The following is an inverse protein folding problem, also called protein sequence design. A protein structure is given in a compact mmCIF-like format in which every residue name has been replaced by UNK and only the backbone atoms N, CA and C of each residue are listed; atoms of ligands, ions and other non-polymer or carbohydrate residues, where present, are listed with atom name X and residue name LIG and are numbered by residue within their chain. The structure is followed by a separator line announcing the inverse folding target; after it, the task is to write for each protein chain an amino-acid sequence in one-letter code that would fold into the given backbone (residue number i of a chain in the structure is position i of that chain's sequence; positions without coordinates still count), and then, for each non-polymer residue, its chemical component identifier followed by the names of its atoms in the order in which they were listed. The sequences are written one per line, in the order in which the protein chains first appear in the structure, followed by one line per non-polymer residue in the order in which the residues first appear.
data_IF_426116369771
#
_entry.id   IF_426116369771
#
_cell.length_a   1.000
_cell.length_b   1.000
_cell.length_c   1.000
_cell.angle_alpha   90.00
_cell.angle_beta   90.00
_cell.angle_gamma   90.00
#
_symmetry.space_group_name_H-M   'P 1'
#
loop_
_entity.id
_entity.type
_entity.pdbx_description
1 polymer ?
#
# COMPACT_ATOMS: atom_id res chain seq x y z
N UNK A 1 19.98 19.76 34.26
CA UNK A 1 18.75 18.82 34.71
C UNK A 1 19.42 17.27 35.25
N UNK A 2 19.09 16.70 36.02
CA UNK A 2 18.98 15.57 36.50
C UNK A 2 17.96 14.96 35.29
N UNK A 3 18.27 13.43 35.03
CA UNK A 3 16.46 12.77 33.98
C UNK A 3 15.82 12.31 35.19
N UNK A 4 14.66 11.75 34.75
CA UNK A 4 13.88 11.47 36.04
C UNK A 4 14.19 10.21 36.46
N UNK A 5 14.94 9.46 36.26
CA UNK A 5 15.41 8.32 36.58
C UNK A 5 16.75 8.16 36.94
N UNK A 6 17.71 9.15 36.77
CA UNK A 6 18.86 9.40 37.19
C UNK A 6 18.92 9.48 38.65
N UNK A 7 19.77 8.22 39.13
CA UNK A 7 19.89 7.51 40.34
C UNK A 7 21.13 8.63 41.07
N UNK A 8 21.66 9.54 39.78
CA UNK A 8 23.23 10.26 40.26
C UNK A 8 24.73 9.53 40.28
N UNK A 9 24.40 8.68 39.07
CA UNK A 9 25.17 8.12 38.54
C UNK A 9 25.22 8.40 36.93
N UNK A 10 26.57 8.79 36.00
CA UNK A 10 26.27 8.88 34.52
C UNK A 10 25.79 7.44 33.95
N UNK A 11 24.86 8.09 33.31
CA UNK A 11 24.12 6.96 32.37
C UNK A 11 25.76 6.21 31.02
N UNK A 12 25.74 5.52 31.05
CA UNK A 12 26.94 4.98 29.70
C UNK A 12 26.42 5.49 28.54
N UNK A 13 26.60 6.15 27.55
CA UNK A 13 26.40 6.53 26.27
C UNK A 13 26.40 5.25 25.75
N UNK A 14 26.22 4.01 25.30
CA UNK A 14 25.84 2.79 24.49
C UNK A 14 24.74 2.50 25.18
N UNK A 15 24.20 2.54 26.58
CA UNK A 15 23.04 2.24 27.40
C UNK A 15 22.27 2.95 26.88
N UNK A 16 22.84 4.78 26.72
CA UNK A 16 21.95 5.49 26.10
C UNK A 16 21.68 5.57 24.80
N UNK A 17 22.78 5.09 23.98
CA UNK A 17 22.22 5.12 22.43
C UNK A 17 21.62 3.83 22.00
N UNK A 18 21.29 2.45 22.88
CA UNK A 18 20.70 1.47 23.48
C UNK A 18 19.43 1.79 22.97
N UNK A 19 19.07 2.52 24.14
CA UNK A 19 17.36 2.75 25.07
C UNK A 19 16.25 3.92 24.36
N UNK A 20 17.44 4.97 24.04
CA UNK A 20 16.46 5.93 23.37
C UNK A 20 16.44 5.84 21.48
N UNK A 21 17.38 4.93 21.54
CA UNK A 21 17.73 4.51 19.67
C UNK A 21 17.22 5.62 18.99
N UNK A 22 16.39 5.27 17.89
CA UNK A 22 15.34 6.73 17.16
C UNK A 22 14.20 7.05 17.95
N UNK A 23 14.33 7.02 19.05
CA UNK A 23 12.96 7.92 19.74
C UNK A 23 12.83 9.28 19.13
N UNK A 24 14.32 9.86 19.82
CA UNK A 24 14.52 11.45 19.65
C UNK A 24 13.91 11.42 17.66
N UNK A 25 14.15 11.06 17.00
CA UNK A 25 13.73 11.33 15.55
C UNK A 25 12.38 10.96 15.56
N UNK A 26 11.71 9.52 15.95
CA UNK A 26 10.54 9.13 15.80
C UNK A 26 9.16 10.44 16.65
N UNK A 27 9.72 10.88 17.83
CA UNK A 27 8.85 11.41 17.89
C UNK A 27 8.52 12.79 18.01
N UNK A 28 9.42 13.45 17.16
CA UNK A 28 9.05 14.51 16.62
C UNK A 28 8.04 14.86 15.59
N UNK A 29 7.18 13.49 15.47
CA UNK A 29 6.01 13.16 14.49
C UNK A 29 4.77 13.76 16.07
N UNK A 30 5.47 13.37 17.39
CA UNK A 30 4.54 13.69 18.34
C UNK A 30 4.52 14.85 19.14
N UNK A 31 5.44 15.43 18.75
CA UNK A 31 5.51 17.08 19.26
C UNK A 31 4.07 17.69 19.63
N UNK A 32 2.98 18.00 18.53
CA UNK A 32 2.16 18.76 18.45
C UNK A 32 1.27 18.04 19.34
N UNK A 33 1.04 16.46 19.38
CA UNK A 33 0.26 15.73 20.12
C UNK A 33 0.20 15.43 21.54
N UNK A 34 1.45 15.94 21.75
CA UNK A 34 2.19 15.93 23.32
C UNK A 34 1.75 17.37 23.94
N UNK A 35 2.00 18.26 23.21
CA UNK A 35 1.78 19.54 23.30
C UNK A 35 -0.22 19.66 23.95
N UNK A 36 -0.69 19.56 22.91
CA UNK A 36 -2.12 18.98 23.12
C UNK A 36 -2.27 18.45 23.70
N UNK A 37 -1.65 17.07 24.11
CA UNK A 37 -2.48 16.40 25.52
C UNK A 37 -1.54 17.02 26.88
N UNK A 38 -0.89 17.90 27.09
CA UNK A 38 -0.15 18.52 27.98
C UNK A 38 -1.39 20.00 27.92
N UNK A 39 -1.70 20.26 27.21
CA UNK A 39 -2.43 21.77 27.88
C UNK A 39 -3.61 20.99 28.67
N UNK A 40 -4.49 19.69 27.75
CA UNK A 40 -6.00 19.49 28.28
C UNK A 40 -5.07 18.89 30.00
N UNK A 41 -4.11 18.40 30.24
CA UNK A 41 -3.72 18.01 31.58
C UNK A 41 -3.79 18.80 32.54
N UNK A 42 -2.71 20.03 31.98
CA UNK A 42 -2.47 21.32 32.89
C UNK A 42 -4.07 21.96 33.30
N UNK A 43 -5.13 22.10 32.19
CA UNK A 43 -6.06 22.78 32.33
C UNK A 43 -6.86 21.64 33.50
N UNK A 44 -6.71 20.41 33.14
CA UNK A 44 -7.77 19.92 34.28
C UNK A 44 -6.99 20.21 35.89
N UNK A 45 -5.57 19.98 35.56
CA UNK A 45 -5.03 20.00 37.53
C UNK A 45 -5.27 21.53 37.74
N UNK A 46 -5.53 23.17 36.81
CA UNK A 46 -6.01 23.97 37.41
C UNK A 46 -7.60 23.86 37.65
N UNK A 47 -8.66 23.40 36.93
CA UNK A 47 -9.79 23.03 37.43
C UNK A 47 -10.17 21.63 38.77
N UNK A 48 -9.10 21.36 38.66
CA UNK A 48 -8.90 20.59 40.42
C UNK A 48 -8.60 21.24 41.27
N UNK A 49 -7.95 22.90 41.21
CA UNK A 49 -7.38 23.41 41.79
C UNK A 49 -5.85 23.28 42.82
N UNK A 50 -5.37 22.03 42.00
CA UNK A 50 -4.01 21.43 41.65
C UNK A 50 -3.33 22.86 41.15
N UNK A 51 -3.27 23.42 40.10
CA UNK A 51 -2.34 24.12 39.80
C UNK A 51 -3.02 25.93 39.43
N UNK A 52 -2.50 26.41 39.24
CA UNK A 52 -2.89 28.12 40.31
C UNK A 52 -3.03 29.20 38.59
N UNK A 53 -4.32 29.53 38.04
CA UNK A 53 -4.34 29.91 36.89
C UNK A 53 -3.16 30.47 36.33
N UNK A 54 -2.27 31.31 36.77
CA UNK A 54 -1.50 32.13 35.76
C UNK A 54 -0.04 31.02 35.68
N UNK A 55 -0.15 30.15 36.45
CA UNK A 55 0.98 28.62 35.98
C UNK A 55 -0.06 28.24 34.93
N UNK A 56 -1.31 27.95 34.77
CA UNK A 56 -1.79 27.40 33.59
C UNK A 56 -1.65 28.45 32.35
N UNK A 57 -1.95 29.61 31.92
CA UNK A 57 -1.85 30.35 31.30
C UNK A 57 0.07 30.53 30.81
N UNK A 58 1.00 30.51 31.65
CA UNK A 58 2.19 30.33 31.28
C UNK A 58 2.60 28.98 30.87
N UNK A 59 1.98 27.96 31.14
CA UNK A 59 2.26 26.41 30.69
C UNK A 59 1.47 26.35 29.14
N UNK A 60 0.36 27.36 28.69
CA UNK A 60 -0.51 27.22 27.90
C UNK A 60 0.24 27.94 26.63
N UNK A 61 1.02 29.09 27.02
CA UNK A 61 1.21 29.80 26.00
C UNK A 61 2.60 29.27 26.14
N UNK A 62 3.51 28.86 26.68
CA UNK A 62 4.93 28.52 26.80
C UNK A 62 5.25 26.58 25.41
N UNK A 63 3.76 26.00 25.78
CA UNK A 63 3.57 25.17 25.26
C UNK A 63 2.87 24.88 23.63
N UNK A 64 2.29 25.83 23.38
CA UNK A 64 2.00 26.50 21.87
C UNK A 64 3.15 27.51 20.76
N UNK A 65 3.71 27.87 21.85
CA UNK A 65 4.76 28.72 21.68
C UNK A 65 6.49 27.27 20.82
N UNK A 66 5.87 26.36 21.84
CA UNK A 66 6.79 25.57 21.78
C UNK A 66 6.50 24.24 20.38
N UNK A 67 5.71 24.14 19.85
CA UNK A 67 4.98 23.09 19.27
C UNK A 67 4.85 24.37 17.97
N UNK A 68 4.71 25.53 18.09
CA UNK A 68 4.78 26.63 16.75
C UNK A 68 6.40 26.66 16.41
N UNK A 69 7.69 26.87 17.15
CA UNK A 69 8.91 26.78 17.08
C UNK A 69 9.50 25.61 16.88
N UNK A 70 9.22 24.72 16.69
CA UNK A 70 8.82 22.95 16.41
C UNK A 70 8.82 22.84 15.10
N UNK A 71 7.31 23.51 14.39
CA UNK A 71 6.82 23.32 13.23
C UNK A 71 7.90 24.09 12.14
N UNK A 72 8.33 25.42 12.55
CA UNK A 72 8.88 26.07 12.05
C UNK A 72 10.44 25.83 11.85
N UNK A 73 11.00 24.68 12.37
CA UNK A 73 12.31 24.07 12.33
C UNK A 73 13.04 24.56 13.49
N UNK A 74 12.55 25.39 14.33
CA UNK A 74 13.70 26.48 15.48
C UNK A 74 14.66 25.41 16.35
N UNK A 75 13.90 24.62 16.54
CA UNK A 75 14.31 23.44 17.44
C UNK A 75 14.19 22.09 17.06
N UNK A 76 14.58 21.26 17.25
CA UNK A 76 14.91 19.60 17.03
C UNK A 76 14.42 18.60 18.60
N UNK A 77 14.35 17.69 18.36
CA UNK A 77 14.33 16.58 19.88
C UNK A 77 16.11 15.93 19.64
N UNK A 78 16.50 16.24 20.30
CA UNK A 78 18.57 15.63 20.45
C UNK A 78 18.30 14.53 21.16
N UNK A 79 19.21 13.62 20.31
CA UNK A 79 20.10 12.67 21.16
C UNK A 79 19.84 12.38 23.02
N UNK A 80 20.53 13.99 23.61
CA UNK A 80 20.90 14.20 24.56
C UNK A 80 19.12 14.02 25.60
N UNK A 81 18.07 14.85 24.72
CA UNK A 81 16.63 15.29 24.78
C UNK A 81 16.18 13.33 25.58
N UNK A 82 17.04 12.33 25.36
CA UNK A 82 16.33 10.98 25.25
C UNK A 82 15.16 10.57 24.28
N UNK A 83 13.76 11.55 24.74
CA UNK A 83 12.46 11.62 24.04
C UNK A 83 11.64 12.95 24.32
N UNK A 84 10.94 12.75 23.01
CA UNK A 84 9.98 13.83 22.79
C UNK A 84 9.50 14.72 24.45
N UNK A 85 9.30 13.89 25.26
CA UNK A 85 8.55 14.48 26.66
C UNK A 85 9.46 15.13 27.36
N UNK A 86 11.06 14.56 27.15
CA UNK A 86 11.81 15.52 27.95
C UNK A 86 12.19 16.71 27.21
N UNK A 87 12.67 16.70 26.09
CA UNK A 87 12.80 17.92 24.78
C UNK A 87 12.00 18.86 25.30
N UNK A 88 10.49 18.89 25.52
CA UNK A 88 9.23 19.68 25.60
C UNK A 88 9.77 19.85 27.34
N UNK A 89 9.40 19.20 28.27
CA UNK A 89 9.77 19.88 29.69
C UNK A 89 11.14 20.50 29.77
N UNK A 90 12.27 20.35 29.27
CA UNK A 90 13.64 20.75 29.61
C UNK A 90 13.32 22.65 28.96
N UNK A 91 12.40 22.12 27.89
CA UNK A 91 12.45 23.88 27.05
C UNK A 91 11.01 24.62 27.41
N UNK A 92 10.40 24.01 28.16
CA UNK A 92 8.89 24.30 28.72
C UNK A 92 9.75 25.07 30.03
N UNK A 93 10.32 23.98 30.67
CA UNK A 93 11.19 24.80 32.07
C UNK A 93 11.80 25.94 31.82
N UNK A 94 13.03 26.08 30.86
CA UNK A 94 14.06 26.69 30.39
C UNK A 94 13.26 27.90 30.01
N UNK A 95 11.95 28.38 28.95
CA UNK A 95 11.07 29.24 28.80
C UNK A 95 9.92 30.06 30.38
N UNK A 96 9.29 29.33 30.79
CA UNK A 96 8.77 29.71 31.90
C UNK A 96 9.29 29.41 33.36
N UNK A 97 10.31 28.88 33.46
CA UNK A 97 10.82 28.68 34.89
C UNK A 97 10.03 27.28 35.69
N UNK A 98 10.15 27.38 36.90
CA UNK A 98 9.53 26.11 37.84
C UNK A 98 8.29 25.47 37.62
N UNK A 99 7.27 27.61 37.00
CA UNK A 99 5.89 26.74 36.44
C UNK A 99 5.58 25.49 35.80
N UNK A 100 6.82 25.43 34.91
CA UNK A 100 6.67 24.15 33.63
C UNK A 100 7.23 22.90 34.41
N UNK A 101 7.55 22.59 35.60
CA UNK A 101 7.35 21.35 36.04
C UNK A 101 6.33 20.60 36.74
N UNK A 102 5.31 22.24 37.15
CA UNK A 102 4.45 21.96 37.71
C UNK A 102 2.75 20.49 37.01
N UNK A 103 2.94 21.21 35.76
CA UNK A 103 2.34 19.71 34.82
C UNK A 103 2.76 18.27 35.10
N UNK A 104 3.32 18.20 35.60
CA UNK A 104 3.56 16.54 35.71
C UNK A 104 3.01 16.36 36.96
N UNK A 105 2.67 17.02 38.09
CA UNK A 105 1.40 16.73 38.82
C UNK A 105 0.97 15.92 38.57
N UNK A 106 0.51 14.39 39.04
CA UNK A 106 -0.61 13.21 38.77
C UNK A 106 -0.59 12.76 37.44
N UNK A 107 0.80 12.57 36.69
CA UNK A 107 1.12 12.49 35.55
C UNK A 107 2.34 11.21 35.11
N UNK A 108 2.30 10.31 34.72
CA UNK A 108 3.55 9.91 34.13
C UNK A 108 3.69 9.79 32.75
N UNK A 109 5.18 9.01 32.65
CA UNK A 109 5.88 8.71 31.04
C UNK A 109 4.62 8.23 30.40
N UNK A 110 4.12 7.27 30.73
CA UNK A 110 3.47 6.28 30.63
C UNK A 110 2.07 6.31 29.79
N UNK A 111 1.55 7.49 30.41
CA UNK A 111 -0.14 7.91 30.07
C UNK A 111 -0.14 8.95 29.11
N UNK A 112 1.37 9.93 29.38
CA UNK A 112 1.27 10.35 28.49
C UNK A 112 1.69 10.52 27.00
N UNK A 113 2.50 9.67 26.93
CA UNK A 113 2.93 9.59 25.35
C UNK A 113 2.21 8.48 25.04
N UNK A 114 1.21 7.71 25.49
CA UNK A 114 0.56 6.58 25.22
C UNK A 114 -0.87 7.78 24.71
N UNK A 115 -1.17 8.78 25.47
CA UNK A 115 -2.06 10.06 24.81
C UNK A 115 -2.07 10.95 23.23
N UNK A 116 -0.52 11.12 23.13
CA UNK A 116 -0.21 11.48 22.05
C UNK A 116 0.06 10.74 21.03
N UNK A 117 0.40 9.25 21.31
CA UNK A 117 0.42 8.54 20.33
C UNK A 117 -0.48 7.95 19.47
N UNK A 118 -2.14 8.18 20.39
CA UNK A 118 -3.67 7.61 20.08
C UNK A 118 -3.49 8.86 19.37
N UNK A 119 -3.32 10.19 20.04
CA UNK A 119 -4.06 11.42 19.24
C UNK A 119 -3.64 11.77 18.05
N UNK A 120 -2.05 11.46 17.61
CA UNK A 120 -1.31 11.03 16.00
C UNK A 120 -2.14 9.52 15.58
N UNK A 121 -2.66 8.71 16.11
CA UNK A 121 -3.31 7.65 14.86
C UNK A 121 -4.28 7.66 14.83
N UNK A 122 -5.25 8.56 15.47
CA UNK A 122 -6.66 8.08 15.30
C UNK A 122 -6.53 9.70 14.22
N UNK A 123 -5.77 10.80 13.93
CA UNK A 123 -5.63 11.45 12.86
C UNK A 123 -5.42 11.01 11.60
N UNK A 124 -4.02 9.93 11.88
CA UNK A 124 -3.52 9.20 10.39
C UNK A 124 -4.49 7.91 10.05
N UNK A 125 -5.56 7.64 11.00
CA UNK A 125 -6.65 6.81 10.45
C UNK A 125 -7.58 6.75 9.66
N UNK A 126 -7.51 8.92 10.22
CA UNK A 126 -8.69 9.44 8.89
C UNK A 126 -8.30 9.99 7.80
N UNK A 127 -6.93 10.87 8.23
CA UNK A 127 -5.96 10.79 7.05
C UNK A 127 -6.19 9.82 6.02
N UNK A 128 -5.39 8.45 5.89
CA UNK A 128 -5.96 7.29 5.27
C UNK A 128 -7.02 6.73 5.07
N UNK A 129 -7.91 6.64 5.42
CA UNK A 129 -9.18 6.60 5.39
C UNK A 129 -10.02 7.55 4.07
N UNK A 130 -9.53 9.14 4.75
CA UNK A 130 -10.34 9.98 3.16
C UNK A 130 -9.10 9.85 2.47
N UNK A 131 -7.81 9.17 1.99
CA UNK A 131 -7.36 8.94 0.94
C UNK A 131 -7.37 7.70 0.18
N UNK A 132 -7.87 6.80 0.94
CA UNK A 132 -8.50 5.72 0.60
C UNK A 132 -9.92 5.91 -0.29
N UNK A 133 -10.99 6.72 0.22
CA UNK A 133 -11.99 6.86 0.10
C UNK A 133 -11.74 7.77 -1.72
N UNK A 134 -11.13 8.72 -1.73
CA UNK A 134 -10.48 9.79 -3.14
C UNK A 134 -9.82 8.63 -4.02
N UNK A 135 -9.41 7.46 -4.03
CA UNK A 135 -8.85 6.35 -4.96
C UNK A 135 -9.81 5.55 -5.31
N UNK A 136 -10.86 5.36 -4.41
CA UNK A 136 -12.33 4.81 -4.66
C UNK A 136 -13.22 5.60 -5.82
N UNK A 137 -12.83 6.76 -5.61
CA UNK A 137 -13.81 8.12 -6.34
C UNK A 137 -13.44 8.48 -7.50
N UNK A 138 -11.69 8.33 -7.53
CA UNK A 138 -11.14 7.96 -9.30
C UNK A 138 -11.10 6.87 -10.09
N UNK A 139 -11.24 5.80 -9.32
CA UNK A 139 -11.70 4.64 -9.93
C UNK A 139 -13.45 4.70 -10.45
N UNK A 140 -14.27 5.35 -9.37
CA UNK A 140 -15.63 5.51 -10.09
C UNK A 140 -15.63 6.34 -11.30
N UNK A 141 -14.70 7.71 -11.19
CA UNK A 141 -14.53 8.70 -12.17
C UNK A 141 -14.36 7.60 -13.79
N UNK A 142 -13.38 6.81 -13.31
CA UNK A 142 -12.73 6.03 -14.65
C UNK A 142 -13.80 4.76 -15.25
N UNK A 143 -14.41 4.88 -14.15
CA UNK A 143 -15.77 3.33 -14.31
C UNK A 143 -16.72 4.41 -15.25
N UNK A 144 -17.00 5.55 -14.86
CA UNK A 144 -17.98 6.55 -15.61
C UNK A 144 -17.43 7.03 -16.97
N UNK A 145 -16.15 7.06 -17.27
CA UNK A 145 -15.80 7.75 -18.31
C UNK A 145 -15.69 6.51 -19.35
N UNK A 146 -15.29 5.29 -18.81
CA UNK A 146 -14.69 4.60 -20.08
C UNK A 146 -16.12 2.90 -19.86
N UNK A 147 -17.12 3.57 -19.63
CA UNK A 147 -18.46 3.06 -19.66
C UNK A 147 -19.04 1.65 -20.53
N UNK A 148 -17.98 1.97 -22.16
CA UNK A 148 -18.88 1.33 -22.88
C UNK A 148 -17.56 0.37 -23.35
N UNK A 149 -16.08 0.85 -22.70
CA UNK A 149 -14.62 -0.21 -22.99
C UNK A 149 -15.12 -1.82 -22.42
N UNK A 150 -15.35 -2.08 -23.27
CA UNK A 150 -14.87 -3.50 -22.96
C UNK A 150 -13.35 -4.56 -22.95
N UNK A 151 -13.17 -5.13 -21.73
CA UNK A 151 -11.92 -6.05 -21.68
C UNK A 151 -12.30 -6.74 -21.80
N UNK A 152 -11.07 -8.32 -21.80
CA UNK A 152 -11.77 -9.85 -21.13
C UNK A 152 -11.13 -9.53 -19.57
N UNK A 153 -12.58 -10.43 -19.35
CA UNK A 153 -12.27 -11.19 -17.67
C UNK A 153 -10.86 -12.01 -17.91
N UNK A 154 -10.18 -12.22 -16.58
CA UNK A 154 -9.27 -13.02 -16.40
C UNK A 154 -9.55 -14.09 -15.07
N UNK A 155 -9.13 -15.61 -15.35
CA UNK A 155 -8.98 -16.35 -14.63
C UNK A 155 -7.89 -17.02 -14.64
N UNK A 156 -6.53 -17.47 -13.96
CA UNK A 156 -5.15 -17.65 -14.17
C UNK A 156 -4.72 -17.44 -15.28
N UNK A 157 -5.13 -16.29 -15.38
CA UNK A 157 -4.59 -15.29 -16.42
C UNK A 157 -5.19 -16.06 -17.63
N UNK A 158 -5.91 -16.87 -17.44
CA UNK A 158 -6.52 -16.74 -19.23
C UNK A 158 -7.86 -15.84 -19.40
N UNK A 159 -8.28 -15.82 -20.84
CA UNK A 159 -9.55 -15.12 -21.01
C UNK A 159 -10.51 -15.83 -20.46
N UNK A 160 -11.51 -15.21 -19.96
CA UNK A 160 -12.66 -15.87 -19.99
C UNK A 160 -13.97 -15.49 -20.12
N UNK A 161 -14.73 -15.01 -19.58
CA UNK A 161 -16.06 -14.25 -19.90
C UNK A 161 -15.47 -12.92 -20.31
N UNK A 162 -16.37 -12.35 -20.80
CA UNK A 162 -16.37 -10.80 -21.86
C UNK A 162 -16.81 -10.01 -20.21
N UNK A 163 -15.74 -8.41 -20.03
CA UNK A 163 -16.27 -8.02 -18.78
C UNK A 163 -16.21 -6.36 -19.55
N UNK A 164 -15.75 -5.81 -18.43
CA UNK A 164 -15.43 -4.51 -18.86
C UNK A 164 -14.62 -3.06 -17.91
N UNK A 165 -14.06 -2.18 -18.36
CA UNK A 165 -13.53 -1.32 -17.22
C UNK A 165 -14.48 -0.94 -16.32
N UNK A 166 -16.04 -0.53 -16.24
CA UNK A 166 -16.75 -0.50 -15.17
C UNK A 166 -16.45 -1.89 -14.22
N UNK A 167 -16.61 -2.79 -14.63
CA UNK A 167 -16.71 -3.91 -14.10
C UNK A 167 -15.27 -3.93 -12.55
N UNK A 168 -13.79 -3.87 -13.66
CA UNK A 168 -13.14 -4.03 -13.14
C UNK A 168 -12.20 -2.63 -12.08
N UNK A 169 -12.43 -1.89 -12.23
CA UNK A 169 -12.43 -0.22 -11.55
C UNK A 169 -13.27 -0.65 -10.67
N UNK A 170 -14.73 -1.18 -10.88
CA UNK A 170 -15.73 -0.70 -9.94
C UNK A 170 -15.50 -2.07 -8.55
N UNK A 171 -14.97 -3.10 -8.83
CA UNK A 171 -15.04 -3.95 -7.72
C UNK A 171 -13.55 -3.54 -7.30
N UNK A 172 -12.06 -2.86 -7.56
CA UNK A 172 -11.59 -2.50 -6.80
C UNK A 172 -11.56 -0.87 -5.94
N UNK A 173 -12.65 -0.14 -6.65
CA UNK A 173 -13.44 1.02 -5.93
C UNK A 173 -14.30 0.24 -4.72
N UNK A 174 -15.14 -0.36 -5.05
CA UNK A 174 -15.86 -1.39 -3.45
C UNK A 174 -14.91 -1.65 -2.36
N UNK A 175 -13.65 -2.68 -2.71
CA UNK A 175 -12.84 -3.27 -1.76
C UNK A 175 -12.51 -2.29 -1.05
N UNK A 176 -11.97 -1.11 -1.65
CA UNK A 176 -11.28 0.06 -1.38
C UNK A 176 -12.22 0.88 -0.74
N UNK A 177 -13.36 1.01 -0.49
CA UNK A 177 -14.27 1.41 0.22
C UNK A 177 -14.30 0.65 1.61
N UNK A 178 -14.84 -0.55 1.34
CA UNK A 178 -14.42 -1.34 2.52
C UNK A 178 -13.30 -1.40 3.49
N UNK A 179 -12.07 -1.32 2.36
CA UNK A 179 -11.01 -0.64 3.56
C UNK A 179 -11.02 0.78 4.32
N UNK A 180 -11.56 1.61 3.57
CA UNK A 180 -11.88 2.73 4.13
C UNK A 180 -12.96 2.29 5.63
N UNK A 181 -14.03 1.85 5.47
CA UNK A 181 -14.47 1.45 6.48
C UNK A 181 -13.93 0.80 8.02
N UNK A 182 -12.98 -0.12 7.08
CA UNK A 182 -12.05 -1.33 8.49
C UNK A 182 -11.12 -0.26 9.22
N UNK A 183 -10.50 1.30 8.06
CA UNK A 183 -9.44 1.54 9.04
C UNK A 183 -10.14 2.49 10.19
N UNK A 184 -11.57 2.87 9.97
CA UNK A 184 -12.00 3.67 10.80
C UNK A 184 -12.97 2.69 11.78
N UNK A 185 -12.96 1.22 11.64
CA UNK A 185 -13.22 0.43 12.80
C UNK A 185 -11.97 0.53 14.01
N UNK A 186 -10.50 0.54 13.60
CA UNK A 186 -9.81 0.75 14.56
C UNK A 186 -9.92 1.56 15.32
N UNK A 187 -10.68 3.10 15.50
CA UNK A 187 -11.14 4.15 16.45
C UNK A 187 -11.67 3.47 17.69
N UNK A 188 -12.31 2.37 17.46
CA UNK A 188 -12.70 1.44 18.96
C UNK A 188 -11.76 1.26 19.59
N UNK A 189 -10.54 1.15 19.47
CA UNK A 189 -9.42 0.74 20.49
C UNK A 189 -8.57 2.15 20.70
N UNK A 190 -8.47 2.80 19.50
CA UNK A 190 -7.74 3.91 19.80
C UNK A 190 -8.19 5.02 20.82
N UNK A 191 -9.80 5.25 20.11
CA UNK A 191 -10.12 6.18 20.44
C UNK A 191 -10.88 6.13 21.87
N UNK A 192 -9.86 5.96 23.24
CA UNK A 192 -9.95 6.17 24.65
C UNK A 192 -9.02 6.98 25.27
N UNK A 193 -9.25 7.65 26.16
CA UNK A 193 -8.56 8.76 27.09
C UNK A 193 -7.33 7.45 27.89
N UNK A 194 -6.18 7.86 27.76
CA UNK A 194 -5.85 7.00 28.45
C UNK A 194 -4.80 7.66 29.85
N UNK A 195 -5.61 9.51 29.55
CA UNK A 195 -4.39 9.86 31.11
C UNK A 195 -5.34 10.05 32.28
N UNK A 196 -4.64 10.14 33.43
CA UNK A 196 -5.08 9.96 34.41
C UNK A 196 -4.97 8.68 34.66
N UNK A 197 -4.17 7.41 33.94
CA UNK A 197 -4.13 5.99 34.56
C UNK A 197 -2.36 6.01 35.64
N UNK A 198 -1.39 7.38 34.97
CA UNK A 198 -0.19 7.51 35.78
C UNK A 198 0.98 6.28 35.03
N UNK A 199 1.27 5.24 35.85
CA UNK A 199 2.59 4.94 35.53
C UNK A 199 1.24 3.16 35.24
N UNK A 200 0.04 3.28 35.43
CA UNK A 200 -0.91 2.48 35.09
C UNK A 200 -2.19 1.90 36.66
N UNK A 201 -2.03 2.57 37.16
CA UNK A 201 -2.61 2.09 38.37
C UNK A 201 -3.49 3.94 39.39
N UNK A 202 -3.59 4.58 38.15
CA UNK A 202 -4.30 6.01 38.70
C UNK A 202 -3.18 6.25 39.49
N UNK A 203 -3.55 7.13 40.38
CA UNK A 203 -3.13 9.01 41.09
C UNK A 203 -3.57 8.44 42.70
N UNK A 204 -3.53 7.53 43.13
CA UNK A 204 -3.76 7.63 44.83
C UNK A 204 -4.00 8.93 45.89
N UNK A 205 -4.63 9.06 45.96
CA UNK A 205 -4.93 10.48 46.80
C UNK A 205 -4.28 12.03 46.34
N UNK A 206 -4.72 11.93 44.64
CA UNK A 206 -4.86 12.97 44.03
C UNK A 206 -6.73 12.91 42.91
N UNK A 207 -6.43 14.21 42.94
CA UNK A 207 -8.15 14.10 42.47
C UNK A 207 -8.47 14.44 41.07
N UNK A 208 -7.84 13.73 39.99
CA UNK A 208 -7.44 13.65 38.82
C UNK A 208 -8.59 13.61 38.05
N UNK A 209 -9.72 13.86 37.29
CA UNK A 209 -10.40 14.37 36.45
C UNK A 209 -10.06 13.33 34.79
N UNK A 210 -10.30 12.30 35.13
CA UNK A 210 -10.15 11.92 33.44
C UNK A 210 -11.12 12.11 32.56
N UNK A 211 -12.34 12.61 33.33
CA UNK A 211 -13.65 12.39 32.15
C UNK A 211 -13.37 14.25 31.54
N UNK A 212 -12.41 15.27 32.50
CA UNK A 212 -12.32 16.35 31.97
C UNK A 212 -11.23 16.35 30.51
N UNK A 213 -10.17 15.68 30.99
CA UNK A 213 -8.85 15.35 29.82
C UNK A 213 -10.03 14.72 28.62
N UNK A 214 -10.39 13.87 29.23
CA UNK A 214 -11.22 12.86 27.94
C UNK A 214 -11.71 14.06 26.84
N UNK A 215 -13.01 15.12 27.42
CA UNK A 215 -13.44 16.03 26.62
C UNK A 215 -12.14 17.18 26.35
N UNK A 216 -11.35 17.49 26.72
CA UNK A 216 -10.38 18.15 26.55
C UNK A 216 -9.99 17.77 24.73
N UNK A 217 -9.79 16.67 24.97
CA UNK A 217 -8.99 15.85 24.28
C UNK A 217 -10.23 15.19 22.83
N UNK A 218 -11.38 15.25 23.06
CA UNK A 218 -12.26 14.66 22.21
C UNK A 218 -12.23 13.31 21.68
N UNK A 219 -11.81 12.34 23.19
CA UNK A 219 -11.80 11.02 23.36
C UNK A 219 -13.16 10.49 23.05
N UNK A 220 -13.97 9.78 22.34
CA UNK A 220 -15.03 8.96 22.79
C UNK A 220 -15.40 8.16 24.26
N UNK A 221 -14.57 7.47 25.14
CA UNK A 221 -14.07 7.04 26.21
C UNK A 221 -13.28 7.60 27.08
N UNK A 222 -13.46 7.31 28.67
CA UNK A 222 -12.31 7.87 29.00
C UNK A 222 -11.85 5.82 28.98
N UNK A 223 -10.68 5.40 29.21
CA UNK A 223 -10.51 4.12 29.08
C UNK A 223 -10.14 3.27 30.62
N UNK A 224 -11.14 2.54 30.72
CA UNK A 224 -11.41 1.68 32.40
C UNK A 224 -11.55 0.10 31.95
N UNK A 225 -11.29 -0.12 33.35
CA UNK A 225 -10.90 0.01 34.77
C UNK A 225 -9.01 0.80 34.11
N UNK A 226 -8.99 1.31 35.18
CA UNK A 226 -7.40 2.41 34.62
C UNK A 226 -6.16 1.61 34.44
N UNK A 227 -6.27 0.23 34.47
CA UNK A 227 -5.14 -0.96 34.61
C UNK A 227 -5.46 -1.41 33.35
N UNK A 228 -6.36 -0.92 32.61
CA UNK A 228 -6.86 -1.57 31.40
C UNK A 228 -6.08 -0.86 30.57
N UNK A 229 -4.85 0.45 30.54
CA UNK A 229 -4.38 1.41 29.90
C UNK A 229 -3.28 0.73 29.40
N UNK A 230 -2.59 0.25 30.68
CA UNK A 230 -1.28 -0.57 30.19
C UNK A 230 -1.39 -1.77 29.71
N UNK A 231 -2.26 -1.95 29.74
CA UNK A 231 -2.68 -3.62 29.19
C UNK A 231 -3.40 -3.65 27.57
N UNK A 232 -4.04 -2.58 27.34
CA UNK A 232 -3.55 -2.31 25.83
C UNK A 232 -3.27 -1.84 24.92
N UNK A 233 -2.16 -1.84 25.65
CA UNK A 233 -0.88 -1.19 24.18
C UNK A 233 -0.40 -2.25 23.22
N UNK A 234 0.13 -1.67 21.67
CA UNK A 234 0.13 -2.83 20.81
C UNK A 234 -0.93 -3.41 20.62
N UNK A 235 -1.89 -3.46 20.92
CA UNK A 235 -3.49 -3.39 20.44
C UNK A 235 -4.23 -2.55 19.33
N UNK A 236 -3.89 -1.41 20.03
CA UNK A 236 -4.53 -0.45 18.82
C UNK A 236 -3.00 0.01 17.78
N UNK A 237 -1.78 0.03 18.11
CA UNK A 237 -1.28 -0.12 16.79
C UNK A 237 -1.40 -1.20 15.95
N UNK A 238 -1.06 -2.44 16.58
CA UNK A 238 -0.92 -3.78 15.68
C UNK A 238 -2.47 -3.70 14.94
N UNK A 239 -3.65 -3.40 15.39
CA UNK A 239 -4.90 -3.44 14.85
C UNK A 239 -5.08 -2.48 13.31
N UNK A 240 -4.52 -1.06 14.08
CA UNK A 240 -3.89 -0.19 12.57
C UNK A 240 -3.26 -0.68 11.39
N UNK A 241 -2.23 -1.23 12.01
CA UNK A 241 -0.94 -2.02 11.06
C UNK A 241 -1.97 -3.35 10.01
N UNK A 242 -2.54 -3.81 10.81
CA UNK A 242 -3.18 -4.96 10.18
C UNK A 242 -4.56 -4.42 9.15
N UNK A 243 -4.91 -3.11 9.21
CA UNK A 243 -6.12 -2.94 9.00
C UNK A 243 -5.42 -2.18 7.32
N UNK A 244 -3.60 -1.55 7.48
CA UNK A 244 -3.12 -0.83 6.26
C UNK A 244 -2.42 -2.06 5.46
N UNK A 245 -2.23 -3.35 6.21
CA UNK A 245 -1.77 -4.11 5.66
C UNK A 245 -2.67 -5.19 4.38
N UNK A 246 -4.08 -5.26 4.59
CA UNK A 246 -5.09 -5.72 3.67
C UNK A 246 -5.61 -4.34 2.86
N UNK A 247 -5.19 -2.84 3.26
CA UNK A 247 -5.31 -2.15 2.15
C UNK A 247 -4.07 -2.16 1.14
N UNK A 248 -2.89 -3.01 1.56
CA UNK A 248 -1.60 -2.86 1.22
C UNK A 248 -1.80 -4.24 0.20
N UNK A 249 -2.68 -5.00 0.01
CA UNK A 249 -3.18 -5.86 -0.81
C UNK A 249 -3.93 -5.79 -1.70
N UNK A 250 -4.83 -5.08 -1.78
CA UNK A 250 -5.96 -4.96 -2.37
C UNK A 250 -5.15 -3.63 -3.54
N UNK A 251 -4.23 -2.79 -2.91
CA UNK A 251 -3.31 -1.96 -3.72
C UNK A 251 -2.28 -2.33 -4.08
N UNK A 252 -1.89 -3.67 -3.71
CA UNK A 252 -0.61 -4.31 -5.20
C UNK A 252 -1.76 -5.48 -5.60
N UNK A 253 -2.80 -6.09 -5.96
CA UNK A 253 -3.71 -6.70 -6.57
C UNK A 253 -3.84 -5.68 -7.91
N UNK A 254 -4.43 -4.11 -7.39
CA UNK A 254 -4.43 -2.94 -8.45
C UNK A 254 -3.16 -2.81 -8.93
N UNK A 255 -1.83 -2.31 -8.59
CA UNK A 255 -0.58 -2.41 -9.61
C UNK A 255 -0.51 -3.61 -10.06
N UNK A 256 -0.54 -5.01 -9.63
CA UNK A 256 0.14 -5.82 -10.45
C UNK A 256 -1.13 -5.79 -11.86
N UNK A 257 -2.17 -5.67 -11.97
CA UNK A 257 -3.35 -4.95 -13.07
C UNK A 257 -2.38 -4.53 -14.22
N UNK A 258 -2.50 -2.91 -13.51
CA UNK A 258 -1.64 -1.89 -14.01
C UNK A 258 -0.66 -2.31 -14.63
N UNK A 259 0.41 -3.15 -14.09
CA UNK A 259 1.28 -3.19 -14.57
C UNK A 259 1.04 -4.07 -15.85
N UNK A 260 0.70 -5.05 -15.60
CA UNK A 260 0.59 -6.49 -16.52
C UNK A 260 -0.09 -5.83 -17.59
N UNK A 261 -1.45 -4.92 -17.54
CA UNK A 261 -2.02 -4.11 -18.72
C UNK A 261 -1.33 -2.94 -19.30
N UNK A 262 -0.39 -2.67 -18.87
CA UNK A 262 0.61 -1.45 -19.45
C UNK A 262 1.56 -2.69 -20.27
N UNK A 263 1.87 -3.73 -20.61
CA UNK A 263 2.48 -4.03 -21.56
C UNK A 263 2.14 -4.21 -23.10
N UNK A 264 3.05 -4.20 -23.48
CA UNK A 264 2.90 -4.05 -24.92
C UNK A 264 1.85 -5.11 -25.45
N UNK A 265 2.03 -6.71 -24.65
CA UNK A 265 1.84 -7.79 -25.09
C UNK A 265 -0.11 -7.99 -24.76
N UNK A 266 -0.19 -7.02 -23.47
CA UNK A 266 -1.60 -6.55 -23.00
C UNK A 266 -2.19 -5.02 -23.97
N UNK A 267 -1.55 -4.29 -23.47
CA UNK A 267 -1.76 -3.03 -24.49
C UNK A 267 -3.38 -2.34 -24.28
N UNK A 268 -4.20 -3.18 -22.98
CA UNK A 268 -4.87 -2.40 -22.34
C UNK A 268 -5.09 -0.84 -21.65
N UNK A 269 -4.00 -0.22 -20.78
CA UNK A 269 -3.72 1.08 -20.13
C UNK A 269 -2.53 0.97 -20.83
N UNK A 270 -2.66 2.74 -20.53
CA UNK A 270 -1.61 3.82 -20.78
C UNK A 270 -1.42 5.01 -19.87
N UNK A 271 -0.20 4.54 -19.25
CA UNK A 271 -0.41 6.02 -18.13
C UNK A 271 0.32 7.18 -18.41
N UNK A 272 -0.01 8.67 -18.34
CA UNK A 272 0.27 9.85 -18.22
C UNK A 272 2.08 9.62 -18.60
N UNK A 273 2.63 10.44 -18.85
CA UNK A 273 4.37 10.69 -19.21
C UNK A 273 4.94 10.68 -18.09
N UNK A 274 4.23 11.67 -16.92
CA UNK A 274 4.66 12.62 -15.63
C UNK A 274 4.59 11.19 -15.16
N UNK A 275 3.68 10.02 -14.75
CA UNK A 275 3.18 9.11 -13.91
C UNK A 275 4.42 7.54 -14.25
N UNK A 276 5.47 8.34 -15.54
CA UNK A 276 6.31 7.19 -15.96
C UNK A 276 7.86 7.25 -15.90
N UNK A 277 8.73 6.75 -15.75
CA UNK A 277 9.97 6.79 -15.95
C UNK A 277 10.40 6.07 -17.39
N UNK A 278 11.17 6.79 -17.98
CA UNK A 278 11.69 6.58 -19.53
C UNK A 278 12.72 5.78 -19.41
N UNK A 279 13.28 5.24 -20.59
CA UNK A 279 14.65 5.20 -21.00
C UNK A 279 15.72 6.60 -22.08
N UNK A 280 16.75 6.42 -21.66
CA UNK A 280 17.12 7.38 -22.54
C UNK A 280 17.92 6.39 -23.74
N UNK A 281 18.09 5.11 -23.87
CA UNK A 281 18.06 4.59 -25.30
C UNK A 281 17.15 3.73 -25.74
N UNK A 282 15.77 3.93 -25.23
CA UNK A 282 14.65 3.70 -26.14
C UNK A 282 13.41 4.33 -25.31
N UNK A 283 13.18 5.30 -26.75
CA UNK A 283 12.46 6.79 -26.15
C UNK A 283 10.91 6.37 -25.54
N UNK A 284 10.30 4.89 -26.13
CA UNK A 284 9.03 4.54 -26.27
C UNK A 284 9.03 3.72 -24.52
N UNK A 285 9.97 3.19 -24.05
CA UNK A 285 10.07 2.74 -22.99
C UNK A 285 9.36 3.16 -22.22
N UNK A 286 8.48 3.09 -21.50
CA UNK A 286 7.81 3.68 -20.21
C UNK A 286 7.76 2.59 -19.06
N UNK A 287 8.67 2.89 -17.58
CA UNK A 287 8.41 2.14 -16.54
C UNK A 287 6.97 2.34 -15.63
N UNK A 288 7.02 1.78 -15.10
CA UNK A 288 5.95 1.74 -14.06
C UNK A 288 6.21 1.27 -12.71
N UNK A 289 7.11 2.85 -12.10
CA UNK A 289 7.96 2.56 -11.29
C UNK A 289 7.11 2.69 -9.84
N UNK A 290 6.06 3.52 -10.02
CA UNK A 290 5.11 3.31 -8.55
C UNK A 290 4.77 2.45 -8.46
N UNK A 291 3.63 2.00 -9.35
CA UNK A 291 3.20 0.63 -8.99
C UNK A 291 4.04 -0.46 -8.90
N UNK A 292 5.19 -0.84 -9.44
CA UNK A 292 5.99 -1.37 -9.02
C UNK A 292 6.47 -1.57 -7.31
N UNK A 293 6.88 -0.42 -6.65
CA UNK A 293 6.95 0.09 -5.61
C UNK A 293 5.80 0.02 -4.49
N UNK A 294 5.04 0.36 -5.00
CA UNK A 294 3.47 0.13 -3.99
C UNK A 294 3.14 -1.51 -4.03
N UNK A 295 3.50 -2.19 -5.15
CA UNK A 295 3.41 -3.67 -4.89
C UNK A 295 4.26 -3.92 -4.24
N UNK A 296 5.79 -3.80 -4.05
CA UNK A 296 7.19 -3.95 -2.84
C UNK A 296 6.39 -3.54 -1.54
N UNK A 297 5.81 -2.49 -1.06
CA UNK A 297 5.81 -1.73 -0.24
C UNK A 297 4.60 -3.02 0.99
N UNK A 298 3.91 -3.73 0.49
CA UNK A 298 2.90 -4.81 0.88
C UNK A 298 3.61 -5.54 1.80
N UNK A 299 5.67 -6.19 1.21
CA UNK A 299 5.69 -6.86 2.11
C UNK A 299 6.35 -6.03 3.25
N UNK A 300 6.51 -4.73 3.53
CA UNK A 300 6.82 -4.21 4.65
C UNK A 300 5.36 -3.42 5.28
N UNK A 301 4.91 -3.64 4.71
CA UNK A 301 3.18 -3.55 5.87
C UNK A 301 3.09 -4.60 6.99
N UNK A 302 2.98 -6.06 6.16
CA UNK A 302 3.25 -7.54 6.65
C UNK A 302 4.27 -7.18 7.87
N UNK A 303 5.70 -6.93 7.34
CA UNK A 303 6.78 -7.24 8.54
C UNK A 303 6.33 -6.32 9.76
N UNK A 304 5.84 -5.02 9.15
CA UNK A 304 5.43 -4.16 10.57
C UNK A 304 4.39 -4.91 11.09
N UNK A 305 3.45 -5.86 10.71
CA UNK A 305 2.13 -5.92 11.54
C UNK A 305 2.99 -7.30 12.20
N UNK A 306 3.97 -8.67 12.14
CA UNK A 306 4.37 -9.60 12.20
C UNK A 306 5.80 -8.99 13.61
N UNK A 307 6.15 -7.41 13.52
CA UNK A 307 6.89 -7.18 14.60
C UNK A 307 5.69 -6.38 15.68
N UNK A 308 5.02 -5.90 15.13
CA UNK A 308 3.70 -5.24 15.99
C UNK A 308 3.19 -6.32 17.27
N UNK A 309 3.14 -7.57 16.52
CA UNK A 309 2.18 -8.49 16.99
C UNK A 309 3.44 -9.09 17.77
N UNK A 310 4.78 -9.87 17.70
CA UNK A 310 5.52 -10.35 18.17
C UNK A 310 6.06 -9.53 19.26
N UNK A 311 6.48 -8.22 19.29
CA UNK A 311 6.68 -7.51 20.93
C UNK A 311 5.81 -7.65 22.01
N UNK A 312 4.31 -7.26 21.51
CA UNK A 312 3.71 -7.32 22.51
C UNK A 312 3.14 -8.90 23.34
N UNK A 313 2.90 -9.60 22.66
CA UNK A 313 2.70 -11.15 22.56
C UNK A 313 3.41 -11.94 24.05
N UNK A 314 4.51 -11.48 24.36
CA UNK A 314 4.94 -12.34 25.43
C UNK A 314 5.60 -11.32 27.03
N UNK A 315 5.14 -9.69 27.03
CA UNK A 315 4.66 -9.07 27.61
C UNK A 315 3.93 -9.26 29.08
N UNK A 316 4.31 -9.60 30.11
CA UNK A 316 3.61 -9.28 31.20
C UNK A 316 2.32 -8.13 31.41
N UNK A 317 1.79 -7.95 32.33
CA UNK A 317 1.06 -6.79 32.60
C UNK A 317 1.94 -5.67 33.26
N UNK A 318 1.10 -4.63 32.85
CA UNK A 318 2.32 -2.80 33.27
C UNK A 318 2.59 -2.95 32.03
N UNK A 319 3.19 -1.60 31.74
CA UNK A 319 4.57 -0.87 30.67
C UNK A 319 5.41 -1.16 30.66
N UNK A 320 6.43 -1.61 29.38
CA UNK A 320 7.27 -2.55 29.51
C UNK A 320 8.23 -1.11 27.93
N UNK A 321 9.16 -1.51 28.51
CA UNK A 321 9.98 -1.03 27.03
C UNK A 321 10.15 -1.15 26.21
N UNK A 322 9.94 -2.49 26.00
CA UNK A 322 9.78 -2.92 24.88
C UNK A 322 8.79 -2.58 23.48
N UNK A 323 7.55 -1.99 24.46
CA UNK A 323 6.20 -1.30 23.91
C UNK A 323 7.23 0.57 22.81
N UNK A 324 8.42 0.20 23.05
CA UNK A 324 8.97 1.44 22.17
C UNK A 324 8.93 1.62 21.51
N UNK A 325 9.55 0.13 20.45
CA UNK A 325 9.50 -0.27 19.26
C UNK A 325 8.39 -0.29 18.39
N UNK A 326 7.27 -0.34 18.70
CA UNK A 326 6.31 -0.75 18.14
C UNK A 326 5.28 0.88 18.02
N UNK A 327 5.91 1.85 18.38
CA UNK A 327 5.68 3.06 18.30
C UNK A 327 5.50 3.25 16.73
N UNK A 328 6.47 3.11 15.86
CA UNK A 328 6.22 3.46 14.52
C UNK A 328 7.45 2.09 13.56
N UNK A 329 6.16 1.18 13.90
CA UNK A 329 6.83 -0.07 13.27
C UNK A 329 7.84 -0.12 11.63
N UNK A 330 8.69 -0.87 11.34
CA UNK A 330 9.20 -0.86 10.00
C UNK A 330 9.96 -0.29 8.88
N UNK A 331 10.39 1.18 10.07
CA UNK A 331 11.36 2.60 9.65
C UNK A 331 12.82 1.72 10.02
N UNK A 332 13.43 2.26 9.11
CA UNK A 332 14.96 1.82 9.13
C UNK A 332 15.68 2.26 10.29
N UNK A 333 15.69 1.10 10.88
CA UNK A 333 15.88 1.50 12.76
C UNK A 333 17.84 1.64 12.47
N UNK A 334 18.26 2.46 12.55
CA UNK A 334 19.81 2.56 12.16
C UNK A 334 20.44 1.33 12.86
N UNK A 335 20.53 0.48 13.17
CA UNK A 335 22.10 -0.28 13.42
C UNK A 335 22.68 -0.49 12.46
N UNK A 336 23.81 0.69 12.16
CA UNK A 336 25.13 0.85 11.45
C UNK A 336 25.06 0.13 10.74
N UNK A 337 24.25 0.53 9.12
CA UNK A 337 25.21 0.17 8.08
C UNK A 337 25.17 1.53 6.81
N UNK A 338 25.78 1.54 6.36
CA UNK A 338 26.52 2.92 5.54
C UNK A 338 25.39 3.66 5.21
N UNK A 339 25.12 4.59 5.50
CA UNK A 339 23.91 5.91 4.45
C UNK A 339 24.51 6.00 3.36
N UNK A 340 23.66 4.99 2.64
CA UNK A 340 23.30 5.07 0.91
C UNK A 340 22.17 5.14 0.53
N UNK A 341 20.80 5.96 0.78
CA UNK A 341 19.81 5.94 0.14
C UNK A 341 18.51 6.94 1.20
N UNK A 342 18.94 7.57 2.57
CA UNK A 342 17.96 8.45 3.47
C UNK A 342 17.79 10.12 2.69
N UNK A 343 18.04 10.25 1.55
CA UNK A 343 17.45 11.26 1.00
C UNK A 343 16.78 11.51 -0.26
N UNK A 344 15.80 11.70 0.38
CA UNK A 344 14.53 12.38 0.02
C UNK A 344 13.06 11.98 0.41
N UNK A 345 12.34 12.55 1.10
CA UNK A 345 11.10 12.45 2.14
C UNK A 345 10.40 14.05 2.00
N UNK A 346 11.30 14.70 1.87
CA UNK A 346 11.14 16.57 1.94
C UNK A 346 10.43 16.63 0.39
N UNK A 347 10.58 15.86 -0.54
CA UNK A 347 9.09 16.69 -1.53
C UNK A 347 8.21 16.11 -1.21
N UNK A 348 7.16 15.47 -0.54
CA UNK A 348 6.00 14.99 -0.94
C UNK A 348 5.09 15.66 0.50
N UNK A 349 5.51 16.72 1.33
CA UNK A 349 4.96 17.37 2.34
C UNK A 349 4.64 18.63 1.62
N UNK A 350 5.51 19.22 0.92
CA UNK A 350 5.34 20.27 0.37
C UNK A 350 4.51 21.03 -0.57
N UNK A 351 3.56 19.82 -1.39
CA UNK A 351 2.34 20.27 -1.93
C UNK A 351 1.18 20.19 -1.80
N UNK A 352 0.45 21.27 -1.00
CA UNK A 352 -0.77 20.43 -0.74
C UNK A 352 -1.56 20.55 -2.23
N UNK A 353 -2.22 19.16 -1.19
CA UNK A 353 -3.26 19.30 -2.95
C UNK A 353 -4.42 19.73 -1.95
N UNK A 354 -4.28 21.12 -2.11
CA UNK A 354 -5.48 21.94 -2.06
C UNK A 354 -6.52 21.82 -3.56
N UNK A 355 -7.47 21.76 -3.32
CA UNK A 355 -9.26 21.84 -3.70
C UNK A 355 -9.11 22.54 -5.04
N UNK A 356 -8.20 22.15 -5.73
CA UNK A 356 -8.60 22.25 -7.27
C UNK A 356 -8.57 20.69 -7.87
N UNK A 357 -10.04 20.84 -8.95
CA UNK A 357 -10.29 19.46 -9.09
C UNK A 357 -9.31 18.67 -9.91
N UNK A 358 -9.24 17.64 -8.99
CA UNK A 358 -8.19 16.74 -10.10
C UNK A 358 -9.10 15.64 -11.06
N UNK A 359 -9.34 16.52 -12.38
CA UNK A 359 -9.58 15.53 -13.19
C UNK A 359 -8.74 14.73 -13.50
N UNK A 360 -8.77 13.70 -13.39
CA UNK A 360 -7.62 12.57 -14.03
C UNK A 360 -7.89 12.12 -15.37
N UNK A 361 -6.87 12.94 -15.98
CA UNK A 361 -7.13 12.75 -17.64
C UNK A 361 -6.16 11.42 -17.91
N UNK A 362 -7.42 10.34 -18.14
CA UNK A 362 -7.29 9.54 -19.14
C UNK A 362 -7.57 9.47 -20.42
N UNK A 363 -7.14 9.30 -21.66
CA UNK A 363 -8.12 8.87 -22.30
C UNK A 363 -8.08 7.29 -22.49
N UNK A 364 -8.44 6.66 -22.91
CA UNK A 364 -8.64 5.38 -23.46
C UNK A 364 -8.38 5.93 -25.13
N UNK A 365 -7.52 5.49 -25.69
CA UNK A 365 -7.05 5.41 -27.15
C UNK A 365 -7.50 4.22 -27.67
N UNK A 366 -8.90 4.39 -27.94
CA UNK A 366 -9.83 3.61 -29.33
C UNK A 366 -8.80 4.09 -30.27
N UNK A 367 -8.07 4.27 -30.52
CA UNK A 367 -7.69 4.32 -32.12
C UNK A 367 -5.81 3.90 -32.47
N UNK A 368 -5.68 2.38 -32.64
CA UNK A 368 -4.44 2.39 -33.43
C UNK A 368 -4.57 1.44 -35.08
N UNK A 369 -5.54 2.20 -35.71
CA UNK A 369 -5.41 1.93 -37.05
C UNK A 369 -4.44 2.89 -37.54
N UNK A 370 -2.68 2.25 -37.87
CA UNK A 370 -1.80 1.93 -39.25
C UNK A 370 -0.75 1.77 -38.68
N UNK A 371 -0.99 0.33 -39.19
CA UNK A 371 0.26 -0.35 -39.87
C UNK A 371 -0.40 -0.73 -41.05
N UNK A 372 -0.42 0.14 -42.75
CA UNK A 372 -0.30 -0.33 -43.97
C UNK A 372 0.68 -1.02 -43.87
N UNK A 373 0.30 -2.55 -44.13
CA UNK A 373 1.60 -3.25 -44.89
C UNK A 373 0.36 -3.55 -45.98
N UNK A 374 0.85 -3.58 -47.20
CA UNK A 374 -0.26 -3.57 -48.73
C UNK A 374 0.24 -5.14 -48.73
N UNK A 375 -1.00 -5.69 -48.82
CA UNK A 375 -1.23 -7.00 -49.06
C UNK A 375 -0.58 -6.75 -50.55
N UNK A 376 0.59 -7.87 -51.12
CA UNK A 376 0.79 -8.31 -52.34
C UNK A 376 -0.06 -10.07 -51.96
N UNK A 377 -0.91 -10.56 -52.76
CA UNK A 377 -1.46 -11.32 -52.89
C UNK A 377 -0.94 -12.57 -52.56
N UNK A 378 -0.04 -13.41 -51.53
CA UNK A 378 0.08 -14.18 -51.67
C UNK A 378 -0.70 -15.66 -50.99
N UNK A 379 -0.76 -16.37 -51.99
CA UNK A 379 -1.39 -17.15 -51.62
C UNK A 379 -0.74 -18.39 -51.03
N UNK A 380 -1.52 -18.85 -49.73
CA UNK A 380 -1.30 -19.52 -48.98
C UNK A 380 -1.46 -21.35 -49.53
N UNK A 381 0.29 -21.38 -49.56
CA UNK A 381 0.45 -23.10 -50.00
C UNK A 381 -0.60 -23.72 -49.20
N UNK A 382 -1.50 -24.48 -49.95
CA UNK A 382 -2.38 -25.61 -49.68
C UNK A 382 -1.87 -26.62 -49.01
N UNK A 383 -2.45 -27.12 -47.74
CA UNK A 383 -2.50 -28.39 -47.27
C UNK A 383 -2.97 -29.58 -47.85
N UNK A 384 -3.68 -29.43 -49.35
CA UNK A 384 -4.50 -30.44 -50.12
C UNK A 384 -2.75 -31.15 -50.99
N UNK A 385 -1.56 -30.01 -51.05
CA UNK A 385 -0.61 -30.51 -51.89
C UNK A 385 0.72 -30.57 -51.45
N UNK A 386 0.60 -31.27 -50.13
CA UNK A 386 1.88 -31.92 -49.02
C UNK A 386 1.87 -33.09 -49.67
N UNK A 387 3.10 -33.20 -49.45
CA UNK A 387 4.13 -34.14 -50.38
C UNK A 387 4.10 -35.49 -48.72
N UNK A 388 3.12 -37.08 -48.48
CA UNK A 388 3.72 -37.80 -47.40
C UNK A 388 4.88 -38.84 -48.13
N UNK A 389 5.41 -38.98 -46.67
CA UNK A 389 6.84 -39.59 -47.37
C UNK A 389 6.78 -39.94 -45.84
N UNK A 390 7.33 -42.25 -45.74
CA UNK A 390 7.66 -42.57 -44.78
C UNK A 390 9.24 -42.13 -44.15
N UNK A 391 9.31 -42.34 -42.70
CA UNK A 391 10.56 -42.05 -42.12
C UNK A 391 11.91 -42.40 -42.91
N UNK A 392 11.62 -43.91 -43.22
CA UNK A 392 12.60 -44.17 -43.54
C UNK A 392 13.12 -44.14 -45.01
N UNK A 393 12.05 -44.02 -45.68
CA UNK A 393 12.16 -42.97 -47.13
C UNK A 393 12.73 -41.79 -47.21
N UNK A 394 12.47 -40.80 -45.73
CA UNK A 394 12.85 -39.36 -45.87
C UNK A 394 14.61 -39.29 -45.44
N UNK A 395 14.90 -40.17 -44.63
CA UNK A 395 16.32 -40.31 -44.21
C UNK A 395 17.00 -41.02 -44.91
N UNK A 396 16.55 -42.01 -46.49
CA UNK A 396 17.62 -42.27 -47.06
C UNK A 396 17.65 -40.96 -48.17
N UNK A 397 16.68 -39.69 -48.51
CA UNK A 397 16.72 -39.02 -49.56
C UNK A 397 16.46 -37.53 -48.78
N UNK A 398 17.05 -37.31 -47.57
CA UNK A 398 16.96 -36.04 -46.84
C UNK A 398 17.07 -34.91 -48.00
N UNK A 399 18.07 -34.59 -48.79
CA UNK A 399 18.53 -33.21 -49.65
C UNK A 399 17.37 -33.20 -50.33
N UNK A 400 16.52 -34.42 -50.52
CA UNK A 400 15.57 -34.16 -51.85
C UNK A 400 14.31 -33.51 -50.95
N UNK A 401 13.76 -34.40 -50.35
CA UNK A 401 12.81 -33.40 -49.40
C UNK A 401 13.02 -32.30 -48.47
N UNK A 402 14.31 -31.69 -48.36
CA UNK A 402 14.76 -30.66 -47.81
C UNK A 402 14.31 -29.86 -48.83
N UNK A 403 14.68 -29.80 -50.24
CA UNK A 403 14.63 -29.11 -51.04
C UNK A 403 12.74 -28.84 -51.83
N UNK A 404 12.26 -29.89 -51.29
CA UNK A 404 10.40 -29.60 -51.84
C UNK A 404 9.98 -29.38 -50.30
N UNK A 405 10.32 -29.21 -49.67
CA UNK A 405 9.86 -28.75 -48.20
C UNK A 405 10.14 -26.69 -48.88
N UNK A 406 11.08 -26.14 -49.12
CA UNK A 406 10.85 -25.22 -49.65
C UNK A 406 9.89 -24.52 -50.37
N UNK A 407 8.77 -25.39 -51.02
CA UNK A 407 7.85 -25.10 -52.01
C UNK A 407 6.39 -25.49 -51.48
N UNK A 408 6.77 -26.99 -50.74
CA UNK A 408 5.69 -27.31 -50.41
C UNK A 408 5.90 -28.23 -48.78
N UNK A 409 4.71 -28.19 -48.51
CA UNK A 409 5.11 -29.19 -46.76
C UNK A 409 5.14 -30.63 -47.17
N UNK A 410 6.42 -31.45 -46.30
CA UNK A 410 6.51 -32.80 -46.55
C UNK A 410 6.34 -33.23 -45.41
N UNK A 411 5.18 -34.01 -45.09
CA UNK A 411 5.17 -34.90 -43.91
C UNK A 411 4.97 -36.35 -43.63
N UNK A 412 6.00 -35.81 -42.49
CA UNK A 412 6.63 -37.33 -42.59
C UNK A 412 6.17 -38.50 -41.64
N UNK A 413 5.49 -39.51 -42.17
CA UNK A 413 5.71 -40.91 -41.18
C UNK A 413 5.70 -42.20 -40.80
N UNK A 414 5.52 -42.26 -39.26
CA UNK A 414 6.03 -43.44 -38.73
C UNK A 414 4.87 -44.25 -38.72
N UNK A 415 5.02 -46.07 -39.15
CA UNK A 415 3.98 -46.67 -38.97
C UNK A 415 2.25 -46.38 -39.52
N UNK A 416 2.43 -45.26 -40.37
CA UNK A 416 1.22 -45.15 -40.90
C UNK A 416 0.70 -44.26 -40.50
N UNK A 417 1.76 -43.14 -39.16
CA UNK A 417 0.68 -42.13 -38.53
C UNK A 417 1.57 -40.82 -38.90
N UNK A 418 1.23 -40.05 -39.26
CA UNK A 418 2.11 -38.26 -38.98
C UNK A 418 2.81 -37.91 -37.85
N UNK A 419 4.27 -37.77 -37.91
CA UNK A 419 4.73 -38.14 -36.99
C UNK A 419 5.61 -36.19 -36.88
N UNK A 420 5.62 -35.65 -38.27
CA UNK A 420 6.54 -34.12 -37.92
C UNK A 420 6.45 -33.78 -39.66
N UNK A 421 6.58 -32.70 -39.19
CA UNK A 421 6.27 -32.27 -41.01
C UNK A 421 7.28 -30.87 -41.56
N UNK A 422 7.64 -31.16 -41.91
CA UNK A 422 9.02 -30.37 -42.39
C UNK A 422 8.77 -29.37 -43.61
N UNK A 423 8.73 -28.10 -43.30
CA UNK A 423 8.72 -26.56 -44.12
C UNK A 423 9.66 -25.91 -43.84
N UNK A 424 9.80 -24.75 -44.91
CA UNK A 424 10.56 -24.13 -44.99
C UNK A 424 10.82 -23.06 -43.87
N UNK A 425 12.12 -22.58 -43.38
CA UNK A 425 12.04 -21.49 -42.61
C UNK A 425 10.98 -20.28 -42.63
N UNK A 426 11.35 -19.73 -44.42
CA UNK A 426 10.14 -18.70 -44.71
C UNK A 426 8.16 -18.55 -44.17
N UNK A 427 8.23 -20.02 -44.71
CA UNK A 427 6.55 -20.19 -44.58
C UNK A 427 6.37 -21.02 -43.38
N UNK A 428 7.13 -20.95 -42.36
CA UNK A 428 6.95 -21.52 -40.65
C UNK A 428 7.35 -20.35 -39.89
N UNK A 429 7.95 -19.20 -40.14
CA UNK A 429 7.29 -18.06 -39.69
C UNK A 429 6.44 -17.41 -40.34
N UNK A 430 6.02 -17.25 -41.47
CA UNK A 430 4.47 -16.54 -42.52
C UNK A 430 3.57 -17.91 -41.48
N UNK A 431 3.41 -18.53 -41.09
CA UNK A 431 2.21 -19.58 -40.71
C UNK A 431 2.46 -19.12 -39.08
N UNK A 432 3.34 -18.80 -38.42
CA UNK A 432 3.63 -17.99 -36.71
C UNK A 432 3.20 -16.71 -36.61
N UNK A 433 3.46 -15.95 -38.42
CA UNK A 433 2.74 -14.41 -37.85
C UNK A 433 1.50 -14.68 -38.14
N UNK A 434 0.52 -15.44 -38.63
CA UNK A 434 -0.76 -15.75 -38.86
C UNK A 434 -1.72 -16.14 -37.79
N UNK A 435 -1.13 -17.17 -36.84
CA UNK A 435 -1.35 -17.61 -35.37
C UNK A 435 -1.23 -17.03 -34.43
N UNK A 436 -0.18 -15.51 -34.68
CA UNK A 436 -0.12 -14.29 -33.73
C UNK A 436 -1.57 -13.20 -34.21
N UNK A 437 -2.30 -13.40 -35.48
CA UNK A 437 -2.92 -12.18 -35.48
C UNK A 437 -4.20 -12.37 -34.71
N UNK A 438 -4.40 -11.96 -33.60
CA UNK A 438 -5.82 -11.77 -32.95
C UNK A 438 -6.44 -11.00 -34.16
N UNK A 439 -7.86 -11.25 -34.89
CA UNK A 439 -8.83 -10.76 -35.19
C UNK A 439 -9.40 -10.34 -34.30
N UNK A 440 -9.39 -9.08 -34.27
CA UNK A 440 -10.98 -8.44 -33.31
C UNK A 440 -12.27 -9.36 -33.85
N UNK A 441 -13.07 -8.86 -33.39
CA UNK A 441 -14.65 -9.44 -33.63
C UNK A 441 -15.45 -8.43 -34.71
N UNK A 442 -15.00 -7.62 -34.89
CA UNK A 442 -15.62 -6.53 -35.43
C UNK A 442 -14.65 -6.65 -36.67
N UNK A 443 -13.28 -7.79 -36.95
CA UNK A 443 -12.66 -7.57 -38.11
C UNK A 443 -12.94 -9.18 -38.80
N UNK A 444 -13.76 -9.86 -38.20
CA UNK A 444 -14.22 -11.49 -39.34
C UNK A 444 -15.12 -11.18 -39.96
N UNK A 445 -14.60 -11.59 -41.28
CA UNK A 445 -15.33 -11.77 -42.34
C UNK A 445 -16.83 -12.37 -42.42
N UNK A 446 -17.80 -11.90 -42.84
CA UNK A 446 -19.45 -12.66 -42.85
C UNK A 446 -19.07 -13.99 -43.08
N UNK A 447 -18.67 -14.52 -44.08
CA UNK A 447 -18.75 -15.59 -44.11
C UNK A 447 -17.81 -16.65 -43.01
N UNK A 448 -16.78 -15.79 -42.34
CA UNK A 448 -16.16 -16.62 -40.75
C UNK A 448 -17.45 -16.29 -39.75
N UNK A 449 -18.43 -15.49 -39.34
CA UNK A 449 -19.00 -15.42 -38.74
C UNK A 449 -20.25 -16.33 -38.43
N UNK A 450 -20.51 -16.91 -39.86
CA UNK A 450 -21.60 -17.81 -40.36
C UNK A 450 -20.91 -19.08 -40.21
N UNK A 451 -19.24 -19.33 -40.41
CA UNK A 451 -19.10 -20.73 -40.04
C UNK A 451 -18.97 -20.60 -39.18
N UNK A 452 -18.63 -19.72 -37.71
CA UNK A 452 -18.84 -20.19 -36.54
C UNK A 452 -19.89 -19.98 -36.04
N UNK A 453 -21.40 -19.26 -36.60
CA UNK A 453 -22.68 -19.80 -36.27
C UNK A 453 -22.75 -21.32 -36.75
N UNK A 454 -22.50 -21.75 -37.58
CA UNK A 454 -22.70 -23.37 -38.09
C UNK A 454 -21.87 -23.80 -37.31
N UNK A 455 -21.00 -23.72 -36.66
CA UNK A 455 -20.36 -24.96 -35.78
C UNK A 455 -20.45 -25.83 -35.01
N UNK A 456 -21.03 -26.74 -35.42
CA UNK A 456 -21.28 -28.14 -34.34
C UNK A 456 -20.06 -28.60 -33.46
N UNK A 457 -19.99 -29.06 -32.69
CA UNK A 457 -18.93 -29.85 -31.95
C UNK A 457 -19.03 -31.32 -32.40
N UNK A 458 -17.92 -32.01 -33.28
CA UNK A 458 -18.24 -33.11 -33.22
C UNK A 458 -18.57 -34.30 -32.59
N UNK A 459 -19.64 -35.31 -33.00
CA UNK A 459 -20.38 -35.96 -31.99
C UNK A 459 -19.76 -36.45 -30.92
N UNK A 460 -18.09 -37.22 -32.04
CA UNK A 460 -17.60 -38.26 -30.74
C UNK A 460 -17.09 -36.85 -29.76
N UNK A 461 -17.71 -35.74 -29.42
CA UNK A 461 -17.05 -34.69 -27.96
C UNK A 461 -17.98 -34.56 -27.66
N UNK A 462 -19.42 -34.79 -27.84
CA UNK A 462 -21.20 -34.34 -27.62
C UNK A 462 -21.49 -34.55 -26.30
N UNK A 463 -20.89 -36.02 -25.37
CA UNK A 463 -20.80 -36.61 -24.31
C UNK A 463 -20.16 -35.53 -23.15
N UNK A 464 -19.12 -35.38 -23.98
CA UNK A 464 -19.04 -34.32 -22.24
C UNK A 464 -19.51 -32.84 -21.83
N UNK A 465 -20.15 -32.35 -23.10
CA UNK A 465 -20.88 -31.27 -23.18
C UNK A 465 -21.99 -31.25 -22.14
N UNK A 466 -22.42 -33.11 -22.04
CA UNK A 466 -23.63 -32.71 -21.05
C UNK A 466 -23.20 -32.72 -19.93
N UNK A 467 -22.07 -33.34 -19.13
CA UNK A 467 -21.65 -33.10 -17.87
C UNK A 467 -21.64 -31.58 -16.82
N UNK A 468 -21.71 -30.60 -18.09
CA UNK A 468 -21.67 -28.78 -17.47
C UNK A 468 -22.88 -28.47 -16.58
N UNK A 469 -23.84 -29.03 -17.41
CA UNK A 469 -25.03 -29.14 -17.13
C UNK A 469 -26.48 -29.60 -15.94
N UNK A 470 -25.61 -30.10 -15.43
CA UNK A 470 -25.99 -30.92 -13.93
C UNK A 470 -25.46 -30.57 -12.47
N UNK A 471 -25.90 -29.63 -12.01
CA UNK A 471 -25.41 -29.14 -11.02
C UNK A 471 -26.08 -27.93 -10.46
N UNK A 472 -28.21 -28.23 -10.49
CA UNK A 472 -28.70 -27.33 -10.03
C UNK A 472 -28.76 -27.56 -8.33
#
# INVERSE_FOLDING_TARGET
MKRLWDKGAPLDERVLHYTAGDDHALDERLVAYDVRASIAHAEMLARQGLLAVPDLEAIRAGLLGLAEGHARGEWRIELADEDGQTALERRLTGRIGPAGGRIHLGRSRNDQVLAALRLYLLETLDALSAGVLAVAAALDELAARERSTVIPGYTHLQQAMPSSVPLWAGGFAAELRDDAAALTQARRRLDKNPLGSAAGYGTPGLPVDREATRTALGFAAVQEPVTAVQLSRGKGEAQLIFEIALLMQDLSRFAADVLLFSTREFGFLALAEEFTTGSSIMPQKRNLDVFELMRGRTATAQACLTEALGVAAKLPSGYHRDLQLIKFPGRDRGHSVPRGLSARREEAQGQGLGSRGAAWPYRAIADNADYAYHPQDEECMSTDDAVTVSAAEFHRNVGVYQDIALTKPVKITKNGRERTVLLSAQEYARLKRRDRRVIAAGELAEHQIEAIRGARVPDRYAEKSKRVKRTE
#
